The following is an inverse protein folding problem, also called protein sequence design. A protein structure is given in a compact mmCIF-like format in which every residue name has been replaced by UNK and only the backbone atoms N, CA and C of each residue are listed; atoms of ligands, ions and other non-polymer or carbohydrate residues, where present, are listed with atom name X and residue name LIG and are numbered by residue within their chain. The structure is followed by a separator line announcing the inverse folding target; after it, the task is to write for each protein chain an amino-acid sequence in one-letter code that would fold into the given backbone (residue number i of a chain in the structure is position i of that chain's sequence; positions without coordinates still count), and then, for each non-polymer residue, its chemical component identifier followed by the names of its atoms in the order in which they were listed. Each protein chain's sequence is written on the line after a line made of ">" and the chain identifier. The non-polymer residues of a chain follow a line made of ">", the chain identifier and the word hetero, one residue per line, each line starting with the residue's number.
data_IF_681194242041
#
_entry.id   IF_681194242041
#
_cell.length_a   1.000
_cell.length_b   1.000
_cell.length_c   1.000
_cell.angle_alpha   90.00
_cell.angle_beta   90.00
_cell.angle_gamma   90.00
#
_symmetry.space_group_name_H-M   'P 1'
#
loop_
_entity.id
_entity.type
_entity.pdbx_description
1 polymer ?
#
# COMPACT_ATOMS: atom_id res chain seq x y z
N UNK A 1 -46.99 -66.33 22.23
CA UNK A 1 -46.06 -65.37 22.80
C UNK A 1 -45.90 -64.41 22.30
N UNK A 2 -46.27 -63.28 22.73
CA UNK A 2 -46.16 -61.68 22.14
C UNK A 2 -44.48 -61.40 22.04
N UNK A 3 -43.38 -60.67 20.79
CA UNK A 3 -42.40 -60.22 20.86
C UNK A 3 -42.64 -58.95 21.15
N UNK A 4 -41.36 -58.91 22.03
CA UNK A 4 -40.77 -57.53 22.74
C UNK A 4 -40.65 -56.37 21.68
N UNK A 5 -41.43 -55.16 21.93
CA UNK A 5 -41.47 -54.23 20.61
C UNK A 5 -40.14 -53.49 21.29
N UNK A 6 -38.80 -52.93 20.56
CA UNK A 6 -37.86 -52.02 20.12
C UNK A 6 -37.82 -51.22 20.83
N UNK A 7 -37.32 -50.89 22.17
CA UNK A 7 -37.03 -49.79 23.19
C UNK A 7 -36.15 -48.61 21.65
N UNK A 8 -36.93 -47.36 21.45
CA UNK A 8 -35.88 -46.00 20.63
C UNK A 8 -34.52 -46.10 21.54
N UNK A 9 -33.57 -45.88 20.40
CA UNK A 9 -32.20 -45.46 20.88
C UNK A 9 -32.18 -44.29 20.83
N UNK A 10 -31.14 -43.68 22.59
CA UNK A 10 -31.13 -42.35 22.31
C UNK A 10 -30.70 -41.51 21.41
N UNK A 11 -31.12 -40.31 21.36
CA UNK A 11 -30.84 -39.23 20.22
C UNK A 11 -29.13 -38.91 20.36
N UNK A 12 -28.39 -38.52 19.85
CA UNK A 12 -27.06 -37.63 20.39
C UNK A 12 -26.89 -36.41 20.32
N UNK A 13 -26.37 -35.52 21.26
CA UNK A 13 -26.31 -34.46 22.02
C UNK A 13 -26.02 -33.51 20.67
N UNK A 14 -26.24 -32.76 20.33
CA UNK A 14 -25.49 -31.31 19.65
C UNK A 14 -24.14 -30.84 19.75
N UNK A 15 -23.27 -31.04 19.33
CA UNK A 15 -21.48 -30.69 19.13
C UNK A 15 -21.73 -29.21 19.45
N UNK A 16 -21.21 -28.19 20.21
CA UNK A 16 -20.94 -26.96 20.26
C UNK A 16 -20.09 -26.66 19.30
N UNK A 17 -20.96 -25.74 18.51
CA UNK A 17 -19.92 -24.80 17.28
C UNK A 17 -18.37 -24.57 17.80
N UNK A 18 -17.60 -24.30 16.49
CA UNK A 18 -16.52 -23.84 16.94
C UNK A 18 -16.17 -22.40 17.31
N UNK A 19 -15.80 -21.22 18.38
CA UNK A 19 -16.31 -20.27 18.29
C UNK A 19 -15.06 -19.34 17.34
N UNK A 20 -15.30 -18.54 16.24
CA UNK A 20 -14.00 -18.09 15.68
C UNK A 20 -13.01 -17.52 16.37
N UNK A 21 -11.76 -17.73 15.78
CA UNK A 21 -10.53 -17.02 16.24
C UNK A 21 -10.52 -15.20 15.67
N UNK A 22 -9.91 -14.96 16.86
CA UNK A 22 -10.14 -13.24 16.32
C UNK A 22 -9.52 -13.04 15.37
N UNK A 23 -9.50 -12.67 14.07
CA UNK A 23 -8.97 -11.66 13.10
C UNK A 23 -7.99 -10.96 13.69
N UNK A 24 -6.32 -11.21 13.16
CA UNK A 24 -5.34 -10.60 13.55
C UNK A 24 -5.19 -9.10 13.19
N UNK A 25 -5.50 -7.91 14.24
CA UNK A 25 -5.31 -6.20 13.31
C UNK A 25 -4.25 -6.36 12.45
N UNK A 26 -5.00 -5.31 11.46
CA UNK A 26 -3.51 -4.94 10.36
C UNK A 26 -3.05 -4.29 11.32
N UNK A 27 -1.31 -4.76 10.68
CA UNK A 27 -0.19 -3.96 10.80
C UNK A 27 -0.74 -2.34 10.10
N UNK A 28 -0.40 -1.09 11.18
CA UNK A 28 -0.41 -0.35 10.59
C UNK A 28 0.52 0.24 9.85
N UNK A 29 -0.02 0.55 8.14
CA UNK A 29 0.83 1.04 7.05
C UNK A 29 1.95 1.58 7.82
N UNK A 30 3.52 1.58 6.81
CA UNK A 30 4.58 2.41 7.51
C UNK A 30 4.05 3.81 6.92
N UNK A 31 4.04 4.75 8.55
CA UNK A 31 3.77 6.01 8.12
C UNK A 31 4.85 6.63 6.63
N UNK A 32 4.70 7.38 5.59
CA UNK A 32 5.33 7.37 5.06
C UNK A 32 6.58 8.16 5.83
N UNK A 33 7.92 7.85 5.85
CA UNK A 33 9.03 8.34 6.59
C UNK A 33 9.43 9.66 5.49
N UNK A 34 8.81 10.97 6.49
CA UNK A 34 9.59 12.34 6.03
C UNK A 34 11.30 11.73 5.22
N UNK A 35 11.15 11.34 4.20
CA UNK A 35 12.17 10.56 3.87
C UNK A 35 13.10 11.73 3.67
N UNK A 36 14.46 12.29 4.41
CA UNK A 36 15.04 12.75 4.16
C UNK A 36 15.53 13.10 2.56
N UNK A 37 15.52 12.21 1.74
CA UNK A 37 15.70 12.16 0.27
C UNK A 37 14.52 13.02 -0.66
N UNK A 38 14.78 14.02 -1.36
CA UNK A 38 14.26 15.01 -1.82
C UNK A 38 13.51 14.54 -2.95
N UNK A 39 14.29 13.24 -3.52
CA UNK A 39 13.74 12.53 -4.59
C UNK A 39 12.95 11.61 -4.60
N UNK A 40 12.53 11.34 -3.16
CA UNK A 40 12.29 9.86 -2.84
C UNK A 40 11.11 9.96 -3.75
N UNK A 41 10.35 8.58 -4.78
CA UNK A 41 9.10 8.08 -5.75
C UNK A 41 9.59 9.12 -7.09
N UNK A 42 10.65 9.83 -7.30
CA UNK A 42 10.59 10.41 -8.38
C UNK A 42 12.01 9.52 -9.00
N UNK A 43 11.60 8.67 -10.05
CA UNK A 43 12.48 8.24 -11.11
C UNK A 43 13.35 9.24 -11.55
N UNK A 44 14.94 8.74 -11.99
CA UNK A 44 15.96 9.50 -12.83
C UNK A 44 15.32 10.27 -13.93
N UNK A 45 14.80 9.19 -14.74
CA UNK A 45 14.53 9.83 -15.93
C UNK A 45 13.39 11.17 -15.85
N UNK A 46 12.63 11.22 -14.72
CA UNK A 46 11.52 12.14 -14.52
C UNK A 46 12.27 13.49 -13.93
N UNK A 47 13.66 13.55 -13.80
CA UNK A 47 14.10 14.27 -12.69
C UNK A 47 15.31 14.90 -14.08
N UNK A 48 15.67 14.14 -14.77
CA UNK A 48 16.38 14.47 -16.44
C UNK A 48 15.61 15.27 -17.64
N UNK A 49 14.18 14.71 -17.76
CA UNK A 49 13.30 15.27 -18.78
C UNK A 49 12.67 16.81 -18.38
N UNK A 50 12.52 16.60 -16.72
CA UNK A 50 12.23 18.30 -15.83
C UNK A 50 13.61 19.27 -15.76
N UNK A 51 14.73 18.71 -16.08
CA UNK A 51 15.79 19.27 -16.18
C UNK A 51 15.87 19.53 -17.54
N UNK A 52 15.49 19.42 -18.93
CA UNK A 52 15.94 19.08 -19.97
C UNK A 52 14.61 20.19 -20.52
N UNK A 53 13.64 20.01 -20.08
CA UNK A 53 12.59 20.90 -20.44
C UNK A 53 12.45 22.19 -19.93
N UNK A 54 13.36 22.45 -18.13
CA UNK A 54 12.78 23.77 -17.86
C UNK A 54 14.67 24.01 -18.00
N UNK A 55 15.54 23.76 -18.53
CA UNK A 55 16.78 24.02 -18.21
C UNK A 55 17.02 24.37 -16.73
N UNK A 56 16.94 23.24 -15.87
CA UNK A 56 17.43 23.49 -14.26
C UNK A 56 18.56 22.56 -14.20
N UNK A 57 19.55 23.31 -13.62
CA UNK A 57 20.94 23.44 -13.11
C UNK A 57 20.57 22.16 -11.73
N UNK A 58 21.30 20.91 -12.05
CA UNK A 58 21.40 20.08 -10.68
C UNK A 58 21.36 21.05 -9.04
N UNK A 59 21.21 20.40 -8.16
CA UNK A 59 21.23 21.46 -6.87
C UNK A 59 22.22 21.17 -6.26
N UNK A 60 22.46 22.66 -5.96
CA UNK A 60 24.17 23.11 -4.82
C UNK A 60 24.00 22.55 -3.76
N UNK A 61 22.67 22.36 -3.39
CA UNK A 61 22.46 21.92 -1.87
C UNK A 61 20.88 21.46 -1.65
N UNK A 62 21.04 20.70 -0.06
CA UNK A 62 19.69 19.77 0.29
C UNK A 62 18.69 20.78 0.09
N UNK A 63 18.81 21.51 0.50
CA UNK A 63 17.30 22.18 0.51
C UNK A 63 16.78 23.21 -1.03
N UNK A 64 17.44 23.43 -2.04
CA UNK A 64 17.45 23.56 -3.60
C UNK A 64 16.78 21.91 -4.04
N UNK A 65 17.55 20.87 -3.59
CA UNK A 65 17.11 19.63 -3.96
C UNK A 65 15.74 19.23 -3.68
N UNK A 66 15.48 19.62 -2.43
CA UNK A 66 14.04 19.32 -1.53
C UNK A 66 12.85 20.38 -2.47
N UNK A 67 13.28 21.45 -3.00
CA UNK A 67 13.12 22.51 -3.59
C UNK A 67 12.26 21.86 -4.83
N UNK A 68 13.46 21.39 -5.81
CA UNK A 68 13.72 20.98 -7.15
C UNK A 68 12.23 19.52 -6.84
N UNK A 69 12.74 18.86 -6.49
CA UNK A 69 11.96 17.83 -5.94
C UNK A 69 10.83 17.70 -5.77
N UNK A 70 9.76 18.89 -4.95
CA UNK A 70 8.76 19.51 -4.80
C UNK A 70 8.33 19.93 -5.82
N UNK A 71 8.95 20.60 -7.01
CA UNK A 71 8.49 21.02 -8.40
C UNK A 71 8.55 19.71 -9.09
N UNK A 72 9.47 18.74 -9.42
CA UNK A 72 9.47 17.37 -10.36
C UNK A 72 8.00 16.69 -9.71
N UNK A 73 7.29 16.68 -8.18
CA UNK A 73 6.56 16.24 -8.22
C UNK A 73 5.26 16.56 -8.65
N UNK A 74 5.30 17.90 -8.32
CA UNK A 74 4.15 18.48 -8.84
C UNK A 74 3.90 18.42 -10.44
N UNK A 75 5.08 18.74 -11.05
CA UNK A 75 5.14 18.54 -12.78
C UNK A 75 4.52 17.26 -12.66
N UNK A 76 4.76 16.00 -12.49
CA UNK A 76 4.56 14.49 -12.48
C UNK A 76 2.75 14.72 -12.33
N UNK A 77 2.05 15.16 -10.82
CA UNK A 77 0.67 15.29 -11.02
C UNK A 77 0.36 15.97 -11.77
N UNK A 78 0.61 16.91 -12.65
CA UNK A 78 -0.40 17.68 -13.39
C UNK A 78 -0.01 17.02 -15.00
N UNK A 79 0.28 15.40 -15.21
CA UNK A 79 0.50 15.00 -15.89
C UNK A 79 1.66 14.88 -16.87
N UNK A 80 2.63 14.08 -17.04
CA UNK A 80 3.97 14.06 -17.74
C UNK A 80 2.99 15.05 -18.95
N UNK A 81 4.14 15.99 -19.29
CA UNK A 81 3.75 16.11 -20.93
C UNK A 81 4.22 14.72 -21.29
N UNK A 82 3.33 14.30 -22.29
CA UNK A 82 4.36 13.37 -23.01
C UNK A 82 5.54 13.50 -24.11
N UNK A 83 6.65 13.36 -23.56
CA UNK A 83 7.28 13.49 -24.34
C UNK A 83 7.14 12.21 -25.38
N UNK A 84 6.72 13.25 -26.79
CA UNK A 84 6.08 12.45 -28.23
C UNK A 84 8.06 11.69 -28.80
N UNK A 85 8.02 10.63 -27.69
CA UNK A 85 9.24 10.11 -28.33
C UNK A 85 8.60 7.96 -28.60
#
# INVERSE_FOLDING_TARGET
>A
EPTPEPTPEPTPEPTPEPTPEPTPEPTPEPTPESSDDPFEGIIDEDITTYSEIFEVLPPENDNEAFKLGKKIREWIKHGRPKSDQ
#
